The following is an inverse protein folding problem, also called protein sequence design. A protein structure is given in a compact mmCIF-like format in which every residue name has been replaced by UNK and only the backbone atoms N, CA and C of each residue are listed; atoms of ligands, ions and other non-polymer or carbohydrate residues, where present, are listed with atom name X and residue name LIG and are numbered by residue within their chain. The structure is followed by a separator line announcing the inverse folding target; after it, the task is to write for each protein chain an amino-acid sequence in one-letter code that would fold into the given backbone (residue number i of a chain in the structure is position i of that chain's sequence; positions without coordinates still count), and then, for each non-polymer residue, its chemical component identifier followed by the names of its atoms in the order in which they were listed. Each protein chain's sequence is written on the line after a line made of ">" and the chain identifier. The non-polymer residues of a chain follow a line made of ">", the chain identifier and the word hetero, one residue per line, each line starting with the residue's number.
data_IF_622839224261
#
_entry.id   IF_622839224261
#
_cell.length_a   1.000
_cell.length_b   1.000
_cell.length_c   1.000
_cell.angle_alpha   90.00
_cell.angle_beta   90.00
_cell.angle_gamma   90.00
#
_symmetry.space_group_name_H-M   'P 1'
#
loop_
_entity.id
_entity.type
_entity.pdbx_description
1 polymer ?
#
# COMPACT_ATOMS: atom_id res chain seq x y z
N UNK A 1 -17.27 3.36 19.73
CA UNK A 1 -16.05 2.35 19.69
C UNK A 1 -16.34 1.13 19.75
N UNK A 2 -17.02 0.47 20.72
CA UNK A 2 -17.70 -0.50 21.05
C UNK A 2 -18.89 -1.45 19.65
N UNK A 3 -19.57 -0.28 19.58
CA UNK A 3 -20.53 -0.56 18.48
C UNK A 3 -19.98 -0.91 16.98
N UNK A 4 -18.94 0.55 16.75
CA UNK A 4 -18.25 -0.43 15.84
C UNK A 4 -17.38 -1.81 15.83
N UNK A 5 -16.81 -2.26 17.19
CA UNK A 5 -16.57 -3.45 17.09
C UNK A 5 -17.09 -4.78 17.15
N UNK A 6 -18.36 -4.46 17.69
CA UNK A 6 -19.64 -5.59 17.29
C UNK A 6 -19.87 -6.03 15.88
N UNK A 7 -20.17 -4.56 15.18
CA UNK A 7 -20.02 -4.72 13.72
C UNK A 7 -18.99 -5.59 12.69
N UNK A 8 -17.53 -5.19 13.82
CA UNK A 8 -16.53 -6.13 13.05
C UNK A 8 -16.54 -7.65 13.23
N UNK A 9 -16.89 -7.46 14.33
CA UNK A 9 -17.30 -9.06 14.91
C UNK A 9 -18.48 -10.11 14.00
N UNK A 10 -19.20 -9.50 13.79
CA UNK A 10 -20.73 -9.99 12.60
C UNK A 10 -19.81 -9.96 11.29
N UNK A 11 -19.17 -9.30 10.99
CA UNK A 11 -18.89 -8.58 9.78
C UNK A 11 -17.79 -10.17 9.41
N UNK A 12 -17.22 -10.31 10.47
CA UNK A 12 -15.97 -11.68 10.57
C UNK A 12 -16.84 -12.85 10.63
N UNK A 13 -17.79 -12.76 11.47
CA UNK A 13 -18.44 -14.38 11.48
C UNK A 13 -19.19 -14.45 10.18
N UNK A 14 -19.68 -13.56 9.31
CA UNK A 14 -20.44 -13.69 7.88
C UNK A 14 -18.96 -13.96 7.13
N UNK A 15 -18.09 -13.07 6.86
CA UNK A 15 -17.04 -13.68 6.23
C UNK A 15 -16.63 -15.22 6.46
N UNK A 16 -16.84 -15.67 7.11
CA UNK A 16 -16.28 -17.11 7.64
C UNK A 16 -17.48 -18.04 7.00
N UNK A 17 -18.51 -17.71 7.12
CA UNK A 17 -19.51 -18.16 6.57
C UNK A 17 -19.54 -17.97 4.84
N UNK A 18 -19.34 -17.23 4.66
CA UNK A 18 -19.17 -16.99 2.91
C UNK A 18 -18.14 -17.70 2.38
N UNK A 19 -16.41 -17.79 2.80
CA UNK A 19 -15.80 -18.77 2.68
C UNK A 19 -15.88 -20.14 2.49
N UNK A 20 -17.16 -20.81 2.90
CA UNK A 20 -17.70 -21.97 3.02
C UNK A 20 -18.64 -22.57 2.16
N UNK A 21 -18.87 -21.13 1.36
CA UNK A 21 -19.68 -21.61 0.90
C UNK A 21 -18.93 -22.14 -1.02
N UNK A 22 -19.63 -23.05 -1.34
CA UNK A 22 -18.84 -23.57 -3.03
C UNK A 22 -19.00 -22.59 -3.82
N UNK A 23 -19.62 -21.84 -4.29
CA UNK A 23 -19.74 -20.85 -5.42
C UNK A 23 -18.49 -20.23 -5.17
N UNK A 24 -18.15 -19.51 -3.68
CA UNK A 24 -16.83 -18.98 -3.38
C UNK A 24 -15.71 -19.66 -3.47
N UNK A 25 -15.52 -20.67 -3.29
CA UNK A 25 -14.64 -21.72 -3.49
C UNK A 25 -14.26 -21.81 -4.74
N UNK A 26 -15.09 -21.72 -5.44
CA UNK A 26 -14.55 -21.83 -7.51
C UNK A 26 -14.41 -20.53 -7.77
N UNK A 27 -14.16 -18.96 -6.78
CA UNK A 27 -14.12 -18.01 -7.73
C UNK A 27 -12.74 -17.81 -6.78
N UNK A 28 -11.89 -18.25 -7.38
CA UNK A 28 -10.26 -17.75 -7.06
C UNK A 28 -10.12 -16.78 -6.29
N UNK A 29 -10.60 -15.42 -7.29
CA UNK A 29 -10.52 -14.11 -7.35
C UNK A 29 -10.91 -13.52 -5.68
N UNK A 30 -12.59 -13.93 -5.94
CA UNK A 30 -13.70 -13.55 -4.24
C UNK A 30 -13.00 -14.25 -3.49
N UNK A 31 -12.45 -15.74 -3.55
CA UNK A 31 -12.09 -16.47 -2.46
C UNK A 31 -10.73 -15.58 -1.71
N UNK A 32 -9.13 -15.33 -2.47
CA UNK A 32 -8.33 -14.54 -1.61
C UNK A 32 -8.63 -13.51 -1.10
N UNK A 33 -9.96 -12.46 -1.86
CA UNK A 33 -10.58 -11.21 -1.17
C UNK A 33 -10.77 -11.21 0.17
N UNK A 34 -11.50 -12.72 0.48
CA UNK A 34 -12.44 -12.92 1.66
C UNK A 34 -11.25 -13.22 2.75
N UNK A 35 -10.41 -14.31 2.01
CA UNK A 35 -9.27 -14.70 2.78
C UNK A 35 -8.62 -13.76 3.77
N UNK A 36 -8.22 -12.22 2.76
CA UNK A 36 -7.62 -11.58 2.68
C UNK A 36 -8.22 -10.48 4.23
N UNK A 37 -9.25 -10.54 3.97
CA UNK A 37 -10.09 -9.70 4.71
C UNK A 37 -10.57 -10.40 6.01
N UNK A 38 -10.39 -11.74 6.51
CA UNK A 38 -10.64 -12.66 7.77
C UNK A 38 -9.30 -12.22 7.97
N UNK A 39 -8.26 -12.59 7.48
CA UNK A 39 -6.62 -12.17 8.07
C UNK A 39 -6.65 -10.97 8.55
N UNK A 40 -7.56 -9.94 8.17
CA UNK A 40 -7.32 -8.25 8.35
C UNK A 40 -8.13 -8.45 9.93
N UNK A 41 -9.28 -9.16 9.85
CA UNK A 41 -10.08 -9.06 11.06
C UNK A 41 -10.08 -9.97 12.29
N UNK A 42 -9.45 -11.55 12.01
CA UNK A 42 -9.00 -11.97 12.84
C UNK A 42 -8.33 -11.04 14.25
N UNK A 43 -7.27 -10.35 14.25
CA UNK A 43 -6.61 -10.16 15.42
C UNK A 43 -7.57 -9.17 15.87
N UNK A 44 -8.17 -8.01 15.08
CA UNK A 44 -9.52 -7.35 16.19
C UNK A 44 -10.50 -8.10 16.85
N UNK A 45 -11.13 -8.94 16.13
CA UNK A 45 -11.95 -9.55 17.20
C UNK A 45 -11.54 -10.85 18.06
N UNK A 46 -10.27 -11.30 17.99
CA UNK A 46 -9.58 -11.82 19.59
C UNK A 46 -9.30 -10.86 20.28
N UNK A 47 -8.65 -10.00 19.84
CA UNK A 47 -8.52 -8.63 21.16
C UNK A 47 -10.03 -8.64 21.45
N UNK A 48 -11.22 -7.93 20.86
CA UNK A 48 -12.38 -8.18 21.07
C UNK A 48 -12.75 -8.62 22.39
N UNK A 49 -12.69 -9.85 21.82
CA UNK A 49 -13.43 -11.26 22.52
C UNK A 49 -12.93 -11.29 24.30
N UNK A 50 -11.03 -11.19 23.94
CA UNK A 50 -10.68 -11.32 25.12
C UNK A 50 -10.63 -9.94 26.15
N UNK A 51 -11.22 -8.34 25.33
CA UNK A 51 -11.82 -7.69 26.17
C UNK A 51 -13.05 -7.67 26.93
N UNK A 52 -13.74 -8.25 26.02
CA UNK A 52 -15.28 -8.67 26.82
C UNK A 52 -15.04 -9.61 28.12
N UNK A 53 -13.96 -10.70 28.20
CA UNK A 53 -14.37 -11.55 29.05
C UNK A 53 -13.49 -10.64 29.93
N UNK A 54 -12.37 -9.88 29.55
CA UNK A 54 -11.56 -9.38 30.92
C UNK A 54 -12.90 -8.20 31.50
N UNK A 55 -13.83 -7.92 30.85
CA UNK A 55 -14.73 -6.43 31.09
C UNK A 55 -15.85 -7.44 32.33
N UNK A 56 -16.00 -8.63 31.42
CA UNK A 56 -16.67 -9.64 32.29
C UNK A 56 -16.62 -9.91 33.39
N UNK A 57 -14.82 -10.24 33.54
CA UNK A 57 -14.40 -10.66 35.02
C UNK A 57 -14.15 -9.32 35.83
N UNK A 58 -14.11 -8.71 35.31
CA UNK A 58 -13.95 -7.13 36.29
C UNK A 58 -15.26 -6.83 37.21
N UNK A 59 -16.29 -6.74 36.33
CA UNK A 59 -17.65 -6.47 36.64
C UNK A 59 -18.33 -7.77 37.71
N UNK A 60 -18.13 -9.01 37.45
CA UNK A 60 -18.12 -10.46 38.44
C UNK A 60 -17.25 -9.89 39.86
N UNK A 61 -16.47 -9.89 39.51
CA UNK A 61 -15.30 -9.84 41.06
C UNK A 61 -15.76 -8.33 41.59
N UNK A 62 -16.02 -7.17 41.01
CA UNK A 62 -16.46 -6.17 41.97
C UNK A 62 -17.96 -6.47 42.62
N UNK A 63 -18.77 -6.91 41.75
CA UNK A 63 -20.24 -7.31 42.23
C UNK A 63 -19.85 -8.05 43.42
N UNK A 64 -18.92 -9.20 43.45
CA UNK A 64 -18.54 -10.43 44.13
C UNK A 64 -17.77 -9.54 45.46
N UNK A 65 -17.32 -8.47 45.61
CA UNK A 65 -16.56 -7.92 46.87
C UNK A 65 -17.56 -6.57 47.00
N UNK A 66 -18.70 -6.50 46.60
CA UNK A 66 -19.49 -5.58 47.14
C UNK A 66 -20.99 -6.14 47.49
N UNK A 67 -20.78 -7.64 47.87
CA UNK A 67 -22.22 -8.18 48.36
C UNK A 67 -21.41 -8.78 49.82
N UNK A 68 -20.37 -8.44 50.29
CA UNK A 68 -19.89 -8.53 51.68
C UNK A 68 -19.95 -9.58 52.57
N UNK A 69 -20.22 -10.58 52.01
CA UNK A 69 -20.56 -12.25 53.00
C UNK A 69 -19.26 -12.93 52.70
N UNK A 70 -18.10 -12.36 52.41
CA UNK A 70 -16.95 -13.38 52.36
C UNK A 70 -15.90 -13.13 53.27
N UNK A 71 -15.52 -14.56 53.08
CA UNK A 71 -14.14 -14.54 54.16
C UNK A 71 -12.63 -13.83 53.42
N UNK A 72 -11.72 -13.18 54.64
CA UNK A 72 -10.74 -12.43 54.46
C UNK A 72 -9.94 -12.93 53.26
N UNK A 73 -9.67 -14.38 53.37
CA UNK A 73 -8.57 -14.51 52.24
C UNK A 73 -9.09 -15.15 50.87
N UNK A 74 -10.72 -15.16 50.34
CA UNK A 74 -11.32 -14.97 49.24
C UNK A 74 -11.53 -13.53 49.07
N UNK A 75 -11.45 -12.51 49.74
CA UNK A 75 -11.81 -11.04 49.31
C UNK A 75 -10.18 -10.87 48.91
N UNK A 76 -9.06 -11.34 49.16
CA UNK A 76 -7.80 -10.35 49.08
C UNK A 76 -7.71 -11.60 47.39
N UNK A 77 -7.84 -12.43 47.09
CA UNK A 77 -8.00 -13.06 46.00
C UNK A 77 -9.07 -12.38 45.06
N UNK A 78 -10.32 -12.03 45.28
CA UNK A 78 -10.84 -11.05 44.56
C UNK A 78 -10.53 -9.71 43.78
N UNK A 79 -9.87 -9.13 45.19
CA UNK A 79 -9.32 -7.74 45.37
C UNK A 79 -8.07 -7.87 43.90
N UNK A 80 -7.52 -9.16 43.80
CA UNK A 80 -6.20 -9.63 43.27
C UNK A 80 -7.29 -9.35 41.33
N UNK A 81 -7.96 -10.19 41.62
CA UNK A 81 -8.66 -10.68 40.24
C UNK A 81 -9.09 -9.60 39.59
N UNK A 82 -9.81 -8.78 40.20
CA UNK A 82 -10.34 -7.31 39.60
C UNK A 82 -9.24 -6.04 39.56
N UNK A 83 -7.89 -6.34 39.94
CA UNK A 83 -6.83 -5.42 40.05
C UNK A 83 -6.35 -5.78 38.74
N UNK A 84 -6.48 -6.95 38.42
CA UNK A 84 -5.31 -7.48 36.91
C UNK A 84 -6.43 -7.37 36.14
N UNK A 85 -7.54 -8.20 36.32
CA UNK A 85 -8.92 -7.64 35.03
C UNK A 85 -8.96 -6.20 34.38
N UNK A 86 -9.05 -5.44 35.05
CA UNK A 86 -8.68 -3.89 34.89
C UNK A 86 -7.43 -3.46 34.20
N UNK A 87 -6.46 -4.01 35.04
CA UNK A 87 -5.19 -3.34 33.97
C UNK A 87 -5.49 -4.27 32.74
N UNK A 88 -5.76 -5.72 32.37
CA UNK A 88 -5.98 -6.46 31.16
C UNK A 88 -6.81 -5.47 30.49
N UNK A 89 -7.80 -5.08 30.94
CA UNK A 89 -9.11 -4.18 30.06
C UNK A 89 -8.70 -2.76 29.69
N UNK A 90 -8.01 -1.89 30.68
CA UNK A 90 -6.96 -1.12 30.00
C UNK A 90 -6.18 -1.26 28.65
N UNK A 91 -5.16 -2.27 29.00
CA UNK A 91 -4.01 -2.94 27.87
C UNK A 91 -4.57 -3.10 26.39
N UNK A 92 -5.88 -4.14 27.10
CA UNK A 92 -6.62 -4.74 25.05
C UNK A 92 -7.12 -3.03 25.09
N UNK A 93 -8.12 -2.51 25.58
CA UNK A 93 -8.52 -1.23 25.05
C UNK A 93 -7.62 -0.53 24.05
N UNK A 94 -6.44 -0.08 24.69
CA UNK A 94 -5.60 0.64 23.91
C UNK A 94 -4.75 -0.46 22.88
N UNK A 95 -4.83 -1.45 22.75
CA UNK A 95 -4.44 -2.55 21.46
C UNK A 95 -5.49 -2.07 20.33
N UNK A 96 -6.28 -2.07 21.04
CA UNK A 96 -8.01 -2.44 20.10
C UNK A 96 -7.95 -1.15 19.63
N UNK A 97 -7.82 0.08 20.19
CA UNK A 97 -7.45 1.42 19.45
C UNK A 97 -6.75 1.28 18.30
N UNK A 98 -5.11 0.63 18.36
CA UNK A 98 -4.60 1.02 17.08
C UNK A 98 -4.89 -0.14 16.27
N UNK A 99 -5.38 -1.46 16.46
CA UNK A 99 -6.03 -2.22 15.82
C UNK A 99 -6.93 -1.54 14.81
N UNK A 100 -8.09 -0.98 15.16
CA UNK A 100 -8.80 -0.17 14.65
C UNK A 100 -8.44 1.09 13.84
N UNK A 101 -6.83 1.47 13.94
CA UNK A 101 -7.04 2.32 12.85
C UNK A 101 -6.42 1.84 11.50
N UNK A 102 -7.35 2.84 10.52
CA UNK A 102 -6.92 2.35 9.42
C UNK A 102 -6.08 2.12 8.75
N UNK A 103 -5.86 0.47 8.05
CA UNK A 103 -4.52 0.17 7.40
C UNK A 103 -4.77 0.98 5.89
N UNK A 104 -3.48 1.00 5.13
CA UNK A 104 -3.32 1.39 3.98
C UNK A 104 -3.80 0.07 2.89
N UNK A 105 -4.84 0.06 2.22
CA UNK A 105 -5.29 -0.64 1.43
C UNK A 105 -3.93 -1.27 0.45
N UNK A 106 -2.91 -0.26 0.20
CA UNK A 106 -1.73 -0.95 -0.28
C UNK A 106 -0.80 -1.92 0.13
N UNK A 107 -1.01 -2.05 1.82
CA UNK A 107 0.09 -2.67 3.10
C UNK A 107 0.34 -4.24 2.33
N UNK A 108 -0.15 -4.57 1.67
CA UNK A 108 -0.22 -5.78 1.42
C UNK A 108 0.21 -6.02 -0.27
N UNK A 109 0.50 -5.04 -0.50
CA UNK A 109 0.66 -5.49 -2.17
C UNK A 109 2.11 -5.35 -2.43
N UNK A 110 2.75 -6.16 -3.54
CA UNK A 110 4.40 -6.10 -3.82
C UNK A 110 4.92 -4.27 -4.05
N UNK A 111 5.79 -4.05 -4.24
CA UNK A 111 6.39 -2.77 -4.22
C UNK A 111 7.44 -2.59 -4.98
N UNK A 112 7.30 -1.63 -6.18
CA UNK A 112 8.00 -1.23 -7.18
C UNK A 112 9.26 0.24 -6.46
N UNK A 113 10.16 0.19 -6.39
CA UNK A 113 10.81 0.82 -5.75
C UNK A 113 12.53 1.47 -7.26
N UNK A 114 12.17 2.85 -6.93
CA UNK A 114 12.65 3.82 -8.07
C UNK A 114 13.96 4.59 -7.37
N UNK A 115 15.01 4.08 -7.70
CA UNK A 115 16.32 5.01 -7.38
C UNK A 115 17.10 5.58 -7.91
N UNK A 116 16.94 7.44 -8.37
CA UNK A 116 17.49 8.35 -8.56
C UNK A 116 19.02 8.52 -8.03
N UNK A 117 20.05 8.73 -8.48
CA UNK A 117 21.26 9.76 -8.32
C UNK A 117 20.53 11.03 -8.45
N UNK A 118 20.84 11.48 -7.64
CA UNK A 118 20.87 13.34 -7.42
C UNK A 118 21.63 14.36 -7.26
N UNK A 119 21.87 15.33 -6.40
CA UNK A 119 22.77 16.45 -6.33
C UNK A 119 24.36 15.44 -6.07
N UNK A 120 25.31 15.36 -6.85
CA UNK A 120 26.70 14.70 -6.24
C UNK A 120 27.46 13.86 -7.35
N UNK A 121 27.05 13.89 -9.05
CA UNK A 121 27.42 13.51 -10.02
C UNK A 121 27.61 11.64 -9.73
N UNK A 122 28.67 11.10 -9.82
CA UNK A 122 29.04 9.76 -9.58
C UNK A 122 29.25 9.18 -8.42
N UNK A 123 29.41 9.88 -7.54
CA UNK A 123 29.25 9.68 -5.98
C UNK A 123 27.82 9.18 -5.81
N UNK A 124 26.66 10.16 -6.22
CA UNK A 124 25.20 9.52 -6.32
C UNK A 124 25.06 8.49 -6.55
N UNK A 125 25.59 8.19 -8.09
CA UNK A 125 24.81 6.96 -8.81
C UNK A 125 25.45 5.74 -7.88
N UNK A 126 26.93 5.98 -7.62
CA UNK A 126 27.64 4.88 -6.55
C UNK A 126 26.80 4.72 -5.19
N UNK A 127 26.32 5.70 -4.84
CA UNK A 127 25.69 5.34 -3.74
C UNK A 127 23.83 4.59 -3.94
N UNK A 128 23.68 5.28 -4.89
CA UNK A 128 22.04 4.61 -5.43
C UNK A 128 22.51 2.71 -5.48
N UNK A 129 23.68 2.09 -6.20
CA UNK A 129 24.03 1.02 -6.26
C UNK A 129 23.99 0.51 -4.66
N UNK A 130 24.40 1.22 -3.86
CA UNK A 130 24.48 0.87 -2.64
C UNK A 130 23.25 0.76 -1.29
N UNK A 131 22.52 1.80 -1.81
CA UNK A 131 21.07 1.32 -1.41
C UNK A 131 20.19 0.22 -2.15
N UNK A 132 20.48 0.17 -3.37
CA UNK A 132 19.82 -0.56 -4.30
C UNK A 132 20.33 -2.69 -3.33
N UNK A 133 21.41 -2.40 -3.31
CA UNK A 133 21.78 -3.77 -2.49
C UNK A 133 21.41 -3.79 -1.14
N UNK A 134 21.19 -2.85 -0.49
CA UNK A 134 20.96 -2.37 0.96
C UNK A 134 19.27 -2.84 0.83
N UNK A 135 18.76 -2.26 0.01
CA UNK A 135 16.85 -2.90 -0.01
C UNK A 135 17.00 -4.52 -0.57
N UNK A 136 17.94 -4.90 -1.56
CA UNK A 136 18.41 -6.51 -1.96
C UNK A 136 18.43 -7.57 -0.80
N UNK A 137 19.32 -7.24 -0.45
CA UNK A 137 19.71 -7.79 1.09
C UNK A 137 18.24 -7.68 1.99
N UNK A 138 17.92 -6.95 2.17
CA UNK A 138 16.65 -6.45 3.15
C UNK A 138 15.64 -7.19 2.50
N UNK A 139 15.06 -7.76 1.31
CA UNK A 139 14.18 -8.09 0.91
C UNK A 139 14.35 -9.88 1.02
N UNK A 140 15.91 -10.40 0.45
CA UNK A 140 16.04 -11.54 0.62
C UNK A 140 15.94 -11.90 1.95
N UNK A 141 16.62 -11.38 3.31
CA UNK A 141 16.48 -11.61 4.52
C UNK A 141 14.61 -11.98 5.39
N UNK A 142 14.00 -11.13 4.79
CA UNK A 142 12.57 -11.30 4.91
C UNK A 142 11.82 -12.66 3.04
N UNK A 143 12.89 -13.27 3.02
CA UNK A 143 12.51 -14.43 1.81
C UNK A 143 11.24 -14.07 0.25
N UNK A 144 11.58 -12.09 0.55
CA UNK A 144 11.17 -11.95 -0.66
C UNK A 144 12.11 -11.47 -1.86
N UNK A 145 11.75 -11.68 -3.33
CA UNK A 145 12.22 -12.33 -4.38
C UNK A 145 11.88 -10.34 -5.22
N UNK A 146 13.45 -10.31 -5.49
CA UNK A 146 13.56 -8.81 -6.04
C UNK A 146 14.02 -8.92 -7.51
N UNK A 147 13.07 -8.16 -8.28
CA UNK A 147 13.29 -8.48 -10.00
C UNK A 147 13.76 -7.00 -10.72
N UNK A 148 14.53 -6.60 -11.11
CA UNK A 148 15.21 -5.41 -11.66
C UNK A 148 13.83 -5.64 -13.25
N UNK A 149 13.24 -4.55 -13.18
CA UNK A 149 12.97 -4.16 -14.05
C UNK A 149 13.62 -3.67 -14.94
N UNK A 150 14.66 -2.39 -14.88
CA UNK A 150 15.15 -1.16 -15.83
C UNK A 150 16.41 -1.12 -14.46
N UNK A 151 17.53 -0.90 -15.46
CA UNK A 151 19.04 -0.29 -15.06
C UNK A 151 19.87 0.58 -16.06
N UNK A 152 19.98 1.51 -15.37
CA UNK A 152 21.23 2.80 -16.17
C UNK A 152 22.68 2.18 -15.19
N UNK A 153 23.15 1.68 -15.64
CA UNK A 153 24.24 1.98 -15.04
C UNK A 153 25.51 3.18 -15.76
N UNK A 154 26.50 3.52 -14.76
CA UNK A 154 27.64 4.82 -15.01
C UNK A 154 28.84 3.79 -15.42
N UNK A 155 29.78 4.39 -16.52
CA UNK A 155 31.19 3.88 -16.88
C UNK A 155 32.00 3.27 -15.67
N UNK A 156 31.44 3.94 -14.45
CA UNK A 156 32.69 3.83 -13.24
C UNK A 156 31.64 2.45 -12.16
N UNK A 157 30.99 1.61 -12.61
CA UNK A 157 29.72 0.63 -11.91
C UNK A 157 28.96 1.10 -10.83
N UNK A 158 28.46 2.66 -11.24
CA UNK A 158 27.67 3.45 -10.13
C UNK A 158 25.54 2.88 -11.03
N UNK A 159 24.88 3.34 -10.14
CA UNK A 159 23.59 3.28 -10.98
C UNK A 159 23.05 4.38 -10.92
N UNK A 160 23.18 5.08 -12.31
CA UNK A 160 22.26 6.46 -12.35
C UNK A 160 20.50 6.48 -12.23
N UNK A 161 20.06 5.19 -12.75
CA UNK A 161 18.54 5.29 -12.37
C UNK A 161 18.65 3.57 -12.50
N UNK A 162 17.87 3.46 -11.42
CA UNK A 162 17.01 2.04 -11.27
C UNK A 162 15.86 1.85 -10.87
N UNK A 163 15.11 0.83 -11.52
CA UNK A 163 13.82 0.67 -11.31
C UNK A 163 13.60 -0.83 -10.90
N UNK A 164 12.96 -1.54 -9.93
CA UNK A 164 12.89 -3.03 -9.46
C UNK A 164 11.65 -2.87 -8.77
N UNK A 165 11.33 -4.47 -8.79
CA UNK A 165 9.68 -4.96 -8.28
C UNK A 165 10.28 -5.55 -6.95
N UNK A 166 9.60 -5.50 -5.58
CA UNK A 166 10.00 -6.66 -4.42
C UNK A 166 8.76 -7.52 -4.08
N UNK A 167 8.68 -8.58 -4.73
CA UNK A 167 7.67 -9.44 -4.66
C UNK A 167 7.19 -10.45 -3.02
N UNK A 168 6.36 -10.05 -2.55
CA UNK A 168 6.02 -10.24 -1.14
C UNK A 168 5.17 -9.97 -0.62
N UNK A 169 4.52 -10.77 0.36
CA UNK A 169 3.22 -10.08 1.14
C UNK A 169 3.44 -8.90 2.02
N UNK A 170 3.02 -7.78 2.09
CA UNK A 170 3.46 -6.42 2.70
C UNK A 170 4.78 -6.16 2.82
N UNK A 171 5.51 -5.97 1.34
CA UNK A 171 6.95 -5.82 1.19
C UNK A 171 6.18 -4.33 0.81
N UNK A 172 5.30 -3.32 0.60
CA UNK A 172 5.05 -2.44 0.64
C UNK A 172 4.55 -1.23 2.02
N UNK A 173 3.93 -2.22 2.85
CA UNK A 173 4.06 -1.84 4.10
C UNK A 173 5.40 -1.61 5.38
N UNK A 174 6.19 -2.10 4.42
CA UNK A 174 8.00 -1.43 5.01
C UNK A 174 8.54 -0.46 4.48
N UNK A 175 8.47 -0.81 3.08
CA UNK A 175 9.25 0.32 1.79
C UNK A 175 8.53 1.56 1.71
N UNK A 176 7.18 1.95 2.35
CA UNK A 176 6.85 3.02 2.42
C UNK A 176 7.24 4.12 2.95
N UNK A 177 7.89 4.18 4.09
CA UNK A 177 8.81 4.65 4.74
C UNK A 177 10.10 5.09 4.04
N UNK A 178 10.98 4.77 3.02
CA UNK A 178 11.85 4.77 2.40
C UNK A 178 11.64 5.80 1.14
N UNK A 179 10.95 5.90 0.64
CA UNK A 179 10.53 7.11 0.10
C UNK A 179 10.59 8.31 0.21
N UNK A 180 11.60 8.84 -0.30
CA UNK A 180 12.14 10.33 -0.51
C UNK A 180 13.50 10.41 -0.69
N UNK A 181 14.20 11.42 -0.34
CA UNK A 181 15.94 11.81 -0.16
C UNK A 181 16.59 11.32 0.66
N UNK A 182 17.58 10.60 0.23
CA UNK A 182 18.81 10.16 1.32
C UNK A 182 19.97 11.04 1.01
N UNK A 183 20.62 11.44 1.75
CA UNK A 183 21.77 12.06 1.89
C UNK A 183 23.14 11.20 2.46
N UNK A 184 24.25 11.15 1.61
CA UNK A 184 25.40 10.36 1.99
C UNK A 184 26.59 11.65 2.06
N UNK A 185 27.29 11.10 3.51
CA UNK A 185 28.22 11.96 3.59
C UNK A 185 29.58 10.78 3.84
N UNK A 186 30.38 10.78 2.44
CA UNK A 186 31.57 9.79 3.00
C UNK A 186 32.84 10.59 2.15
N UNK A 187 33.73 9.95 2.08
CA UNK A 187 35.09 10.40 1.23
C UNK A 187 34.75 9.28 -0.35
N UNK A 188 34.39 9.87 -1.38
CA UNK A 188 34.12 9.36 -2.70
C UNK A 188 35.13 8.36 -2.69
N UNK A 189 35.32 7.12 -3.46
CA UNK A 189 36.19 6.22 -4.08
C UNK A 189 36.57 6.90 -5.24
N UNK A 190 36.30 8.18 -5.97
CA UNK A 190 37.05 9.18 -6.92
C UNK A 190 37.40 10.34 -6.45
N UNK A 191 37.77 10.27 -5.49
CA UNK A 191 38.46 11.67 -4.46
C UNK A 191 39.33 11.26 -3.72
N UNK A 192 40.53 12.00 -5.13
CA UNK A 192 42.00 11.70 -4.45
C UNK A 192 42.69 12.80 -3.37
N UNK A 193 41.81 13.92 -3.06
CA UNK A 193 42.06 15.00 -1.91
C UNK A 193 41.35 14.35 -0.60
N UNK A 194 40.49 12.95 -0.61
CA UNK A 194 40.10 12.92 1.00
C UNK A 194 39.34 13.68 1.45
N UNK A 195 38.71 14.07 0.82
CA UNK A 195 37.25 15.24 1.02
C UNK A 195 36.05 14.55 1.08
N UNK A 196 35.57 14.87 2.46
CA UNK A 196 34.04 14.38 2.43
C UNK A 196 33.09 15.02 1.99
N UNK A 197 32.31 14.30 1.00
CA UNK A 197 31.50 15.05 0.32
C UNK A 197 30.12 14.74 0.44
N UNK A 198 29.15 15.01 0.09
CA UNK A 198 27.72 15.44 0.30
C UNK A 198 26.98 15.25 -1.19
N UNK A 199 26.65 13.92 -0.82
CA UNK A 199 25.73 13.54 -2.18
C UNK A 199 24.30 13.14 -1.86
N UNK A 200 23.33 13.35 -2.84
CA UNK A 200 21.97 12.49 -2.50
C UNK A 200 21.45 11.80 -3.49
N UNK A 201 20.63 11.21 -3.33
CA UNK A 201 19.77 9.75 -3.88
C UNK A 201 18.36 9.84 -3.82
N UNK A 202 17.64 10.10 -4.99
CA UNK A 202 16.11 10.22 -4.50
C UNK A 202 15.33 8.72 -4.94
N UNK A 203 14.69 8.27 -3.98
CA UNK A 203 13.81 7.07 -3.66
C UNK A 203 12.32 7.06 -3.91
N UNK A 204 11.47 6.77 -4.98
CA UNK A 204 10.04 6.41 -5.24
C UNK A 204 9.93 5.45 -5.25
N UNK A 205 8.73 5.03 -3.95
CA UNK A 205 8.25 3.71 -3.71
C UNK A 205 6.80 3.53 -3.48
N UNK A 206 6.43 2.81 -5.41
CA UNK A 206 4.90 2.89 -5.32
C UNK A 206 4.83 1.27 -5.32
N UNK A 207 3.30 1.39 -4.63
CA UNK A 207 2.61 0.27 -5.07
C UNK A 207 2.23 -0.68 -6.44
N UNK A 208 2.65 -1.74 -6.52
CA UNK A 208 2.13 -2.68 -7.47
C UNK A 208 0.97 -2.16 -7.81
N UNK A 209 0.71 -1.83 -9.17
CA UNK A 209 -0.37 -1.23 -10.20
C UNK A 209 -1.04 -2.66 -10.27
N UNK A 210 -2.83 -2.28 -10.23
CA UNK A 210 -3.49 -3.69 -10.44
C UNK A 210 -3.88 -3.62 -12.28
N UNK A 211 -3.94 -4.72 -12.59
CA UNK A 211 -4.44 -4.43 -14.07
C UNK A 211 -6.01 -3.93 -14.23
N UNK A 212 -5.96 -2.66 -14.83
CA UNK A 212 -7.24 -1.85 -14.74
C UNK A 212 -8.14 -3.10 -16.04
N UNK A 213 -8.99 -3.27 -15.59
CA UNK A 213 -10.33 -4.23 -16.58
C UNK A 213 -11.52 -3.14 -16.18
N UNK A 214 -12.51 -3.12 -17.39
CA UNK A 214 -13.27 -2.60 -17.53
C UNK A 214 -14.66 -3.04 -18.04
N UNK A 215 -15.60 -3.52 -17.20
CA UNK A 215 -16.35 -3.92 -17.18
C UNK A 215 -17.84 -2.83 -17.52
N UNK A 216 -18.15 -3.02 -18.72
CA UNK A 216 -19.02 -2.10 -19.10
C UNK A 216 -20.61 -2.34 -18.72
N UNK A 217 -21.24 -1.89 -17.88
CA UNK A 217 -22.91 -1.81 -17.83
C UNK A 217 -23.47 -1.78 -19.14
N UNK A 218 -24.30 -2.13 -19.90
CA UNK A 218 -24.82 -2.38 -20.83
C UNK A 218 -26.13 -1.06 -20.30
N UNK A 219 -26.25 -0.99 -18.95
CA UNK A 219 -27.77 0.06 -18.56
C UNK A 219 -26.86 1.10 -18.90
N UNK A 220 -25.19 1.61 -18.98
CA UNK A 220 -24.68 2.78 -19.15
C UNK A 220 -24.80 3.42 -20.77
N UNK A 221 -24.68 2.32 -21.45
CA UNK A 221 -24.86 2.46 -22.77
C UNK A 221 -25.70 3.54 -23.87
N UNK A 222 -26.10 4.62 -24.44
CA UNK A 222 -27.29 4.63 -25.06
C UNK A 222 -26.90 4.47 -26.25
N UNK A 223 -27.29 3.69 -27.05
CA UNK A 223 -27.19 2.75 -28.80
C UNK A 223 -28.42 3.15 -29.30
N UNK A 224 -28.03 4.37 -30.46
CA UNK A 224 -28.82 5.00 -31.74
C UNK A 224 -28.27 4.17 -32.88
N UNK A 225 -29.00 4.02 -33.99
CA UNK A 225 -29.32 3.91 -35.14
C UNK A 225 -29.25 4.81 -35.98
N UNK A 226 -28.69 4.77 -37.16
CA UNK A 226 -28.57 5.97 -38.15
C UNK A 226 -28.32 5.22 -39.54
N UNK A 227 -28.85 6.56 -40.51
CA UNK A 227 -28.49 5.94 -41.59
C UNK A 227 -26.37 6.06 -42.02
N UNK A 228 -25.72 5.03 -42.87
CA UNK A 228 -24.52 5.36 -43.06
C UNK A 228 -24.49 6.55 -44.06
N UNK A 229 -23.02 7.10 -44.04
CA UNK A 229 -22.99 8.11 -44.95
C UNK A 229 -21.78 7.46 -45.92
N UNK A 230 -21.66 7.70 -47.52
CA UNK A 230 -21.36 7.53 -48.12
C UNK A 230 -21.32 6.88 -49.83
N UNK A 231 -20.39 6.97 -50.29
CA UNK A 231 -20.72 6.40 -52.09
C UNK A 231 -21.08 4.78 -51.41
N UNK A 232 -22.47 4.53 -51.88
CA UNK A 232 -23.19 3.19 -51.82
C UNK A 232 -24.56 3.64 -52.82
N UNK A 233 -24.95 2.12 -52.94
CA UNK A 233 -26.34 1.71 -53.58
C UNK A 233 -27.24 1.92 -52.93
N UNK A 234 -28.63 1.72 -53.04
CA UNK A 234 -29.94 1.69 -52.30
C UNK A 234 -30.04 1.27 -50.92
N UNK A 235 -28.90 -0.01 -50.66
CA UNK A 235 -29.04 -0.68 -49.59
C UNK A 235 -28.76 0.52 -48.50
N UNK A 236 -27.77 1.23 -48.65
CA UNK A 236 -26.14 2.61 -47.82
C UNK A 236 -27.73 3.33 -47.38
N UNK A 237 -28.69 3.63 -48.36
CA UNK A 237 -29.09 4.88 -48.33
C UNK A 237 -30.75 4.65 -47.52
N UNK A 238 -31.16 3.62 -47.52
CA UNK A 238 -32.55 2.84 -46.93
C UNK A 238 -32.63 2.29 -45.70
N UNK A 239 -31.16 1.60 -44.91
CA UNK A 239 -31.10 0.74 -43.98
C UNK A 239 -30.17 1.62 -43.14
N UNK A 240 -30.80 1.40 -41.96
CA UNK A 240 -29.81 2.24 -40.87
C UNK A 240 -29.19 1.64 -40.06
N UNK A 241 -27.67 0.66 -40.56
CA UNK A 241 -26.70 -0.02 -40.41
C UNK A 241 -25.52 0.56 -39.46
N UNK A 242 -25.70 1.74 -39.67
CA UNK A 242 -24.89 2.49 -38.88
C UNK A 242 -25.08 2.79 -37.51
N UNK A 243 -24.48 2.44 -36.20
CA UNK A 243 -23.99 2.56 -35.39
C UNK A 243 -23.51 3.39 -33.78
N UNK A 244 -24.00 4.54 -33.34
CA UNK A 244 -23.44 5.29 -32.32
C UNK A 244 -23.58 4.42 -30.86
N UNK A 245 -22.73 4.62 -30.54
CA UNK A 245 -22.80 4.46 -29.13
C UNK A 245 -22.25 4.96 -28.24
N UNK A 246 -22.90 5.40 -27.38
CA UNK A 246 -22.30 6.56 -26.38
C UNK A 246 -22.12 5.99 -24.85
N UNK A 247 -21.70 6.22 -23.98
CA UNK A 247 -21.20 5.63 -22.91
C UNK A 247 -21.80 7.01 -21.83
N UNK A 248 -22.54 7.35 -21.31
CA UNK A 248 -23.27 8.40 -20.23
C UNK A 248 -22.55 8.77 -19.75
N UNK A 249 -21.59 7.66 -18.42
CA UNK A 249 -20.88 8.07 -17.59
C UNK A 249 -20.03 9.08 -18.10
N UNK A 250 -18.91 8.82 -18.75
CA UNK A 250 -17.91 9.76 -19.54
C UNK A 250 -17.89 10.55 -21.02
N UNK A 251 -19.52 10.57 -21.46
CA UNK A 251 -19.97 11.30 -22.70
C UNK A 251 -18.99 10.29 -23.69
N UNK A 252 -18.44 9.38 -23.60
CA UNK A 252 -17.44 9.17 -25.09
C UNK A 252 -18.37 8.14 -25.59
N UNK A 253 -18.37 8.95 -27.32
CA UNK A 253 -19.20 8.38 -28.23
C UNK A 253 -18.22 7.73 -29.28
N UNK A 254 -18.66 6.62 -29.99
CA UNK A 254 -18.30 6.09 -30.82
C UNK A 254 -18.93 5.91 -32.24
N UNK A 255 -19.19 5.88 -33.25
CA UNK A 255 -19.84 5.46 -34.23
C UNK A 255 -18.96 4.54 -34.76
N UNK A 256 -19.68 3.74 -35.68
CA UNK A 256 -19.01 2.61 -36.55
C UNK A 256 -20.33 2.46 -37.67
N UNK A 257 -19.92 2.16 -38.95
CA UNK A 257 -20.68 2.26 -40.22
C UNK A 257 -19.94 1.38 -41.23
N UNK A 258 -18.82 0.97 -40.88
CA UNK A 258 -18.14 -0.26 -41.76
C UNK A 258 -18.77 -1.32 -42.37
N UNK A 259 -19.33 -1.95 -41.63
CA UNK A 259 -20.28 -3.04 -41.98
C UNK A 259 -21.82 -2.69 -42.66
N UNK A 260 -22.26 -3.68 -43.23
CA UNK A 260 -23.37 -3.77 -43.85
C UNK A 260 -24.33 -4.34 -42.87
N UNK A 261 -23.91 -5.11 -42.00
CA UNK A 261 -24.38 -5.64 -40.78
C UNK A 261 -24.80 -4.55 -39.42
N UNK A 262 -26.05 -4.08 -38.95
CA UNK A 262 -25.90 -3.02 -37.65
C UNK A 262 -25.38 -3.89 -36.32
N UNK A 263 -25.67 -5.11 -36.44
CA UNK A 263 -25.06 -6.08 -35.48
C UNK A 263 -23.55 -6.08 -35.62
N UNK A 264 -22.51 -6.15 -36.49
CA UNK A 264 -21.28 -6.36 -36.63
C UNK A 264 -20.82 -5.00 -36.29
N UNK A 265 -21.60 -3.77 -36.56
CA UNK A 265 -20.99 -2.85 -36.42
C UNK A 265 -21.39 -2.08 -34.61
N UNK A 266 -22.50 -3.20 -34.60
CA UNK A 266 -22.30 -2.94 -32.52
C UNK A 266 -21.32 -3.65 -32.09
N UNK A 267 -21.12 -4.83 -32.10
CA UNK A 267 -20.08 -5.45 -31.79
C UNK A 267 -18.72 -4.55 -31.68
N UNK A 268 -18.34 -3.74 -32.97
CA UNK A 268 -17.14 -3.00 -33.32
C UNK A 268 -17.51 -1.75 -32.90
N UNK A 269 -18.04 -1.08 -32.63
CA UNK A 269 -18.59 -0.24 -31.51
C UNK A 269 -18.05 -0.21 -30.36
N UNK A 270 -18.57 -1.54 -29.57
CA UNK A 270 -18.24 -1.81 -28.45
C UNK A 270 -16.79 -2.08 -28.52
N UNK A 271 -16.40 -2.87 -28.80
CA UNK A 271 -14.96 -3.12 -28.69
C UNK A 271 -13.87 -1.64 -28.75
N UNK A 272 -14.19 -0.83 -29.63
CA UNK A 272 -13.67 -0.03 -29.64
C UNK A 272 -14.13 0.93 -28.75
N UNK A 273 -14.89 1.08 -28.05
CA UNK A 273 -15.92 1.75 -26.50
C UNK A 273 -14.54 1.55 -25.83
N UNK A 274 -14.36 0.14 -25.54
CA UNK A 274 -14.02 -0.38 -24.48
C UNK A 274 -12.24 -0.36 -24.80
N UNK A 275 -11.88 -0.01 -25.63
CA UNK A 275 -10.72 0.33 -25.98
C UNK A 275 -10.04 1.88 -25.35
N UNK A 276 -11.47 3.04 -25.80
CA UNK A 276 -10.91 3.92 -25.85
C UNK A 276 -11.39 4.08 -24.37
N UNK A 277 -12.03 3.65 -23.38
CA UNK A 277 -12.41 3.52 -22.15
C UNK A 277 -11.26 3.45 -20.95
N UNK A 278 -10.67 1.83 -21.95
CA UNK A 278 -9.65 1.19 -20.85
C UNK A 278 -7.93 2.05 -20.99
N UNK A 279 -8.04 2.98 -21.93
CA UNK A 279 -7.26 4.04 -22.80
C UNK A 279 -7.43 5.65 -21.78
N UNK A 280 -8.75 5.78 -21.37
CA UNK A 280 -9.06 7.07 -20.72
C UNK A 280 -8.48 6.55 -18.94
N UNK A 281 -8.70 4.95 -18.75
CA UNK A 281 -8.21 4.81 -17.47
C UNK A 281 -7.19 4.77 -17.04
N UNK A 282 -6.10 3.67 -18.06
CA UNK A 282 -4.50 3.76 -17.95
C UNK A 282 -4.22 5.13 -17.93
N UNK A 283 -4.40 6.02 -18.69
CA UNK A 283 -3.88 7.86 -18.82
C UNK A 283 -3.92 8.67 -17.27
N UNK A 284 -5.49 7.92 -16.59
CA UNK A 284 -5.76 8.75 -14.98
C UNK A 284 -5.02 7.85 -14.11
N UNK A 285 -4.50 6.19 -14.65
CA UNK A 285 -3.90 5.82 -13.36
C UNK A 285 -2.02 6.28 -13.50
N UNK A 286 -1.37 6.44 -14.81
CA UNK A 286 -0.24 7.05 -14.63
C UNK A 286 -0.10 8.24 -14.34
N UNK A 287 -1.25 8.89 -14.88
CA UNK A 287 -1.36 10.75 -14.03
C UNK A 287 -1.14 10.37 -12.40
N UNK A 288 -1.82 9.82 -12.11
CA UNK A 288 -2.14 9.43 -10.43
C UNK A 288 -0.66 8.86 -9.98
N UNK A 289 -0.29 7.65 -10.75
CA UNK A 289 1.44 7.58 -10.02
C UNK A 289 2.40 8.11 -10.38
N UNK A 290 2.40 9.38 -11.40
CA UNK A 290 3.11 10.01 -11.73
C UNK A 290 3.30 11.24 -11.16
N UNK A 291 2.05 11.68 -10.28
CA UNK A 291 1.69 12.92 -9.20
C UNK A 291 2.41 11.92 -7.86
N UNK A 292 2.43 11.00 -7.64
CA UNK A 292 2.80 10.30 -6.11
C UNK A 292 4.20 10.29 -6.54
N UNK A 293 4.43 9.65 -7.31
CA UNK A 293 6.21 9.59 -7.52
C UNK A 293 6.47 11.21 -7.42
N UNK A 294 6.16 12.14 -8.46
CA UNK A 294 6.98 13.41 -7.78
C UNK A 294 6.90 14.43 -6.05
N UNK A 295 6.03 13.85 -5.44
CA UNK A 295 5.43 14.11 -4.87
C UNK A 295 5.97 13.72 -3.71
N UNK A 296 6.87 12.27 -3.66
CA UNK A 296 7.50 11.65 -3.03
C UNK A 296 9.19 12.17 -3.17
N UNK A 297 9.39 12.20 -4.29
CA UNK A 297 10.95 12.61 -4.78
C UNK A 297 11.31 14.13 -4.81
N UNK A 298 10.06 15.16 -4.60
CA UNK A 298 10.60 16.52 -4.45
C UNK A 298 11.60 16.92 -5.32
N UNK A 299 12.62 17.85 -5.29
CA UNK A 299 13.64 18.05 -6.17
C UNK A 299 14.33 17.64 -5.96
N UNK A 300 14.90 16.62 -5.27
CA UNK A 300 15.74 16.08 -4.94
C UNK A 300 17.09 16.46 -3.71
N UNK A 301 17.33 18.25 -3.93
CA UNK A 301 17.75 19.05 -3.00
C UNK A 301 18.61 18.25 -1.47
N UNK A 302 19.58 18.55 -1.24
CA UNK A 302 20.19 18.52 -0.30
C UNK A 302 19.15 18.41 1.08
N UNK A 303 18.79 19.83 1.72
CA UNK A 303 17.90 20.25 2.42
C UNK A 303 16.40 19.19 2.69
N UNK A 304 15.65 18.35 1.65
CA UNK A 304 15.13 18.14 1.35
C UNK A 304 14.79 16.48 2.58
N UNK A 305 16.08 16.35 3.00
CA UNK A 305 16.57 14.89 3.05
C UNK A 305 15.59 14.75 4.32
N UNK A 306 15.26 13.40 4.05
CA UNK A 306 14.71 12.24 4.87
C UNK A 306 15.70 11.82 5.83
N UNK A 307 16.89 11.09 5.74
CA UNK A 307 17.93 10.09 6.09
C UNK A 307 18.76 10.51 5.89
N UNK A 308 20.26 10.70 6.55
CA UNK A 308 21.57 10.81 6.53
C UNK A 308 22.23 9.69 6.61
N UNK A 309 23.20 9.00 5.79
CA UNK A 309 24.30 7.96 6.06
C UNK A 309 25.64 8.87 6.20
N UNK A 310 25.73 8.62 7.12
CA UNK A 310 27.56 9.61 7.83
C UNK A 310 28.63 8.66 7.90
N UNK A 311 28.83 8.13 7.30
CA UNK A 311 30.19 7.18 7.03
C UNK A 311 31.48 7.00 7.95
N UNK A 312 32.43 8.16 7.74
CA UNK A 312 32.65 8.87 8.91
C UNK A 312 32.51 8.52 10.48
N UNK A 313 31.32 8.87 10.50
CA UNK A 313 31.02 8.69 11.86
C UNK A 313 30.38 7.52 12.46
N UNK A 314 30.06 6.76 11.51
CA UNK A 314 29.39 5.42 11.14
C UNK A 314 27.80 4.77 11.58
N UNK A 315 27.09 6.68 11.66
CA UNK A 315 25.90 6.66 11.87
C UNK A 315 24.85 6.70 10.62
N UNK A 316 23.72 6.56 10.92
CA UNK A 316 22.52 6.77 10.09
C UNK A 316 21.43 7.58 11.14
N UNK A 317 20.94 8.68 10.37
CA UNK A 317 20.03 9.55 11.08
C UNK A 317 18.78 9.77 10.35
N UNK A 318 17.71 9.71 10.72
CA UNK A 318 16.26 9.78 10.05
C UNK A 318 15.70 10.92 11.05
N UNK A 319 15.63 11.99 9.91
CA UNK A 319 15.42 13.24 10.32
C UNK A 319 13.73 13.33 10.50
N UNK A 320 13.06 12.27 9.86
CA UNK A 320 11.37 12.52 10.25
C UNK A 320 11.07 12.45 12.02
N UNK A 321 11.32 11.61 12.87
CA UNK A 321 11.84 11.05 14.28
C UNK A 321 12.51 11.22 14.91
N UNK A 322 14.05 11.61 14.48
CA UNK A 322 14.74 11.99 14.99
C UNK A 322 15.71 10.88 15.39
N UNK A 323 15.72 9.29 14.76
CA UNK A 323 15.97 8.67 15.33
C UNK A 323 17.82 8.78 14.75
N UNK A 324 18.71 8.44 15.71
CA UNK A 324 20.24 7.92 15.25
C UNK A 324 20.40 6.54 15.62
N UNK A 325 21.02 5.83 14.45
CA UNK A 325 21.71 4.47 14.81
C UNK A 325 22.99 4.42 14.83
N UNK A 326 24.35 4.12 15.47
CA UNK A 326 25.61 4.17 15.40
C UNK A 326 26.22 2.45 14.96
N UNK A 327 25.37 1.76 13.61
CA UNK A 327 25.47 0.99 12.92
C UNK A 327 25.33 0.71 11.57
N UNK A 328 26.09 1.72 10.78
CA UNK A 328 25.93 1.86 9.63
C UNK A 328 26.03 0.56 8.61
N UNK A 329 27.10 -0.16 8.96
CA UNK A 329 27.30 -1.36 8.15
C UNK A 329 26.47 -2.39 8.26
N UNK A 330 25.67 -2.46 9.46
CA UNK A 330 24.52 -3.25 9.29
C UNK A 330 23.47 -3.07 8.68
N UNK A 331 23.14 -1.94 8.62
CA UNK A 331 21.96 -0.89 7.75
C UNK A 331 22.40 -1.29 6.69
N UNK A 332 23.51 -1.04 5.97
CA UNK A 332 23.79 -1.15 4.66
C UNK A 332 24.21 -2.71 4.29
N UNK A 333 24.21 -3.59 4.83
CA UNK A 333 24.06 -5.06 5.07
C UNK A 333 22.73 -5.24 4.82
N UNK A 334 21.47 -4.60 5.09
CA UNK A 334 19.89 -4.83 4.94
C UNK A 334 19.40 -4.94 6.27
N UNK A 335 20.27 -4.52 7.89
CA UNK A 335 19.54 -4.29 9.07
C UNK A 335 18.44 -3.17 9.01
N UNK A 336 17.73 -3.08 8.61
CA UNK A 336 16.60 -1.95 8.67
C UNK A 336 15.32 -1.55 9.49
N UNK A 337 15.13 -3.16 9.84
CA UNK A 337 14.18 -3.08 10.40
C UNK A 337 13.98 -2.29 12.05
N UNK A 338 14.96 -1.87 12.43
CA UNK A 338 14.78 -1.23 13.63
C UNK A 338 14.65 0.16 13.51
N UNK A 339 15.09 0.84 12.02
CA UNK A 339 14.76 2.31 11.75
C UNK A 339 13.18 1.97 11.05
N UNK A 340 12.32 1.19 10.57
CA UNK A 340 11.35 1.60 9.63
C UNK A 340 10.19 0.81 11.13
N UNK A 341 10.49 -0.14 11.77
CA UNK A 341 9.62 -0.74 13.09
C UNK A 341 9.35 0.93 14.35
N UNK A 342 10.83 1.57 13.73
CA UNK A 342 10.53 3.00 14.67
C UNK A 342 9.50 4.22 13.85
N UNK A 343 9.55 3.81 12.51
CA UNK A 343 8.52 4.53 11.72
C UNK A 343 7.11 4.42 11.80
N UNK A 344 7.22 2.55 11.49
CA UNK A 344 5.45 2.34 11.78
C UNK A 344 5.11 3.04 12.87
N UNK A 345 5.87 2.72 14.70
CA UNK A 345 5.42 3.16 15.64
C UNK A 345 5.14 4.76 15.60
N UNK A 346 6.01 5.56 14.60
CA UNK A 346 5.49 7.04 14.71
C UNK A 346 4.07 7.12 14.19
N UNK A 347 3.96 6.59 12.49
CA UNK A 347 3.14 6.60 11.79
C UNK A 347 1.61 6.83 12.77
N UNK A 348 1.80 5.27 14.00
CA UNK A 348 0.85 4.64 14.38
C UNK A 348 0.30 5.74 15.51
N UNK A 349 1.23 6.42 16.07
CA UNK A 349 1.26 7.25 16.92
C UNK A 349 0.17 8.73 16.74
N UNK A 350 0.78 8.86 15.36
CA UNK A 350 0.37 10.57 14.59
C UNK A 350 -1.17 10.15 14.28
N UNK A 351 -1.24 8.88 13.92
CA UNK A 351 -2.93 8.25 13.37
C UNK A 351 -3.48 8.19 14.31
N UNK A 352 -3.36 7.53 15.88
CA UNK A 352 -3.72 7.70 17.02
C UNK A 352 -4.36 9.45 17.51
N UNK A 353 -3.55 9.70 17.73
CA UNK A 353 -3.37 11.52 17.79
C UNK A 353 -4.71 11.98 17.04
N UNK A 354 -4.69 11.52 15.49
CA UNK A 354 -5.47 12.29 14.73
C UNK A 354 -6.99 11.50 14.79
N UNK A 355 -7.15 10.46 15.50
CA UNK A 355 -8.41 10.05 15.37
C UNK A 355 -8.93 10.34 16.51
N UNK A 356 -8.21 11.15 17.79
CA UNK A 356 -8.72 11.44 19.01
C UNK A 356 -9.16 12.92 18.96
N UNK A 357 -8.64 13.78 18.14
CA UNK A 357 -8.96 15.20 17.39
C UNK A 357 -10.26 15.35 17.00
#
# INVERSE_FOLDING_TARGET
>A
MIDKLEQVELRFEKVNELICLPEVVSDQNQYKELMRELKNLTPVVECFRAYKEADKTEKEAFSLLNDGTQDKDFKELLEEEYKESKQKKEELYSELKTLLLPKDPNDYKNVIIEIRGGAGGDEAALFAGSLFRMYSMYAESRGWKTDVMNINETGLGGIKEISFMIEGEGAYSRFKFESGVHRVQRVPETESGGRIHTSTVTVAVLPEAEEVDIAIDPSELQIDTFRASGAGGQHVNKTESAIRVTHIPTGTVVECQDERSQYKNKDRALKILRSRLLEVEREKQDSEIADERRSQVGTGDRSERIRTYNFPQGRVSDHRIGLTLYKIEGIMNGDIDELVDALITADTAKKLQASEG
#
